data_IF_174108605182
#
_entry.id   IF_174108605182
#
_cell.length_a   1.000
_cell.length_b   1.000
_cell.length_c   1.000
_cell.angle_alpha   90.00
_cell.angle_beta   90.00
_cell.angle_gamma   90.00
#
_symmetry.space_group_name_H-M   'P 1'
#
loop_
_entity.id
_entity.type
_entity.pdbx_description
1 polymer ?
#
# COMPACT_ATOMS: atom_id res chain seq x y z
N UNK A 1 -54.79 -28.76 -19.36
CA UNK A 1 -56.26 -28.50 -18.69
C UNK A 1 -55.50 -29.89 -17.17
N UNK A 2 -56.30 -28.80 -16.37
CA UNK A 2 -55.57 -29.44 -15.01
C UNK A 2 -54.56 -29.40 -14.39
N UNK A 3 -53.74 -28.43 -13.47
CA UNK A 3 -53.63 -28.30 -11.89
C UNK A 3 -52.74 -28.89 -11.37
N UNK A 4 -51.75 -28.78 -10.82
CA UNK A 4 -51.55 -27.99 -9.95
C UNK A 4 -51.46 -28.46 -8.39
N UNK A 5 -50.06 -28.30 -7.71
CA UNK A 5 -49.90 -28.52 -6.31
C UNK A 5 -48.90 -28.38 -5.78
N UNK A 6 -48.73 -28.13 -4.73
CA UNK A 6 -47.46 -27.12 -4.28
C UNK A 6 -46.32 -28.23 -3.09
N UNK A 7 -44.84 -28.08 -2.97
CA UNK A 7 -44.44 -28.34 -1.73
C UNK A 7 -43.57 -29.39 -1.19
N UNK A 8 -42.50 -28.95 -1.04
CA UNK A 8 -41.23 -29.43 -0.19
C UNK A 8 -40.59 -30.30 0.70
N UNK A 9 -39.07 -30.58 0.72
CA UNK A 9 -38.27 -31.24 1.56
C UNK A 9 -37.99 -32.25 0.88
N UNK A 10 -36.46 -32.23 0.41
CA UNK A 10 -35.54 -33.51 0.22
C UNK A 10 -33.94 -33.31 0.68
N UNK A 11 -33.48 -33.50 1.70
CA UNK A 11 -32.04 -33.13 2.14
C UNK A 11 -31.25 -33.96 1.37
N UNK A 12 -29.96 -33.53 0.48
CA UNK A 12 -29.16 -34.81 -0.14
C UNK A 12 -27.68 -33.72 -0.16
N UNK A 13 -27.39 -34.87 -0.04
CA UNK A 13 -25.43 -34.44 0.23
C UNK A 13 -25.08 -34.40 -1.07
N UNK A 14 -23.76 -33.28 -1.12
CA UNK A 14 -22.34 -33.44 -2.05
C UNK A 14 -21.16 -33.19 -1.47
N UNK A 15 -20.55 -34.26 -1.83
CA UNK A 15 -19.44 -34.57 -1.16
C UNK A 15 -18.11 -33.81 -1.78
N UNK A 16 -17.50 -33.47 -0.85
CA UNK A 16 -16.36 -33.06 -1.20
C UNK A 16 -14.84 -33.56 -1.66
N UNK A 17 -14.49 -33.87 -3.17
CA UNK A 17 -13.00 -34.22 -3.22
C UNK A 17 -11.78 -33.20 -2.77
N UNK A 18 -11.74 -33.71 -2.12
CA UNK A 18 -9.79 -33.05 -1.96
C UNK A 18 -8.64 -33.79 -2.54
N UNK A 19 -7.76 -32.81 -3.31
CA UNK A 19 -6.99 -33.40 -3.85
C UNK A 19 -5.91 -32.93 -3.49
N UNK A 20 -4.49 -33.58 -2.99
CA UNK A 20 -3.82 -33.49 -2.19
C UNK A 20 -2.66 -32.65 -2.30
N UNK A 21 -2.25 -32.08 -1.34
CA UNK A 21 -0.97 -30.58 -1.96
C UNK A 21 0.48 -31.77 -1.28
N UNK A 22 1.14 -31.88 -2.28
CA UNK A 22 2.74 -32.20 -1.35
C UNK A 22 3.73 -31.30 -1.52
N UNK A 23 4.29 -31.46 -0.12
CA UNK A 23 5.48 -30.89 0.60
C UNK A 23 6.46 -30.94 0.95
N UNK A 24 7.27 -30.36 -0.43
CA UNK A 24 8.41 -29.89 -0.23
C UNK A 24 8.86 -29.02 0.54
N UNK A 25 9.94 -29.61 1.84
CA UNK A 25 10.55 -29.03 2.76
C UNK A 25 12.16 -28.32 2.60
N UNK A 26 12.24 -27.12 2.22
CA UNK A 26 13.66 -26.54 2.42
C UNK A 26 13.76 -25.79 3.78
N UNK A 27 15.02 -26.57 4.34
CA UNK A 27 15.44 -25.72 6.01
C UNK A 27 16.35 -24.64 6.19
N UNK A 28 15.94 -23.56 6.78
CA UNK A 28 17.04 -22.93 7.44
C UNK A 28 16.25 -21.91 8.51
N UNK A 29 16.61 -21.75 9.53
CA UNK A 29 17.01 -21.11 10.67
C UNK A 29 17.03 -19.46 10.49
N UNK A 30 15.96 -18.69 11.54
CA UNK A 30 15.26 -18.20 12.44
C UNK A 30 15.25 -17.27 12.68
N UNK A 31 13.45 -17.11 12.18
CA UNK A 31 12.79 -16.00 12.80
C UNK A 31 11.13 -16.49 13.11
N UNK A 32 9.95 -16.68 14.26
CA UNK A 32 9.17 -17.79 13.93
C UNK A 32 8.37 -16.98 14.21
N UNK A 33 8.21 -16.57 12.64
CA UNK A 33 6.10 -16.01 12.34
C UNK A 33 5.77 -17.67 12.28
N UNK A 34 4.71 -17.62 12.68
CA UNK A 34 3.57 -18.56 12.81
C UNK A 34 3.36 -19.20 11.20
N UNK A 35 3.57 -19.93 10.88
CA UNK A 35 3.45 -20.85 8.92
C UNK A 35 1.62 -20.16 8.64
N UNK A 36 1.19 -19.14 7.96
CA UNK A 36 0.09 -19.33 7.21
C UNK A 36 0.11 -20.17 5.86
N UNK A 37 -0.77 -20.97 5.36
CA UNK A 37 -1.06 -21.75 4.67
C UNK A 37 -2.05 -20.62 3.46
N UNK A 38 -1.51 -21.03 2.17
CA UNK A 38 -2.07 -19.93 1.19
C UNK A 38 -3.28 -21.01 0.62
N UNK A 39 -4.86 -20.50 1.09
CA UNK A 39 -5.66 -21.15 0.37
C UNK A 39 -6.57 -20.35 -0.67
N UNK A 40 -6.48 -20.85 -2.03
CA UNK A 40 -6.95 -20.17 -3.53
C UNK A 40 -8.30 -20.88 -3.97
N UNK A 41 -9.23 -19.88 -3.41
CA UNK A 41 -10.83 -20.48 -3.59
C UNK A 41 -11.38 -20.12 -5.46
N UNK A 42 -11.53 -20.54 -6.16
CA UNK A 42 -11.80 -20.50 -7.39
C UNK A 42 -13.50 -20.46 -7.65
N UNK A 43 -14.31 -19.51 -7.73
CA UNK A 43 -15.77 -19.45 -7.82
C UNK A 43 -16.09 -19.56 -9.26
N UNK A 44 -16.99 -20.42 -9.19
CA UNK A 44 -17.82 -20.39 -11.02
C UNK A 44 -19.03 -20.51 -10.89
N UNK A 45 -19.19 -20.05 -12.37
CA UNK A 45 -20.92 -20.14 -12.55
C UNK A 45 -21.64 -21.45 -12.80
N UNK A 46 -22.61 -21.25 -12.88
CA UNK A 46 -23.66 -22.83 -13.37
C UNK A 46 -22.57 -23.18 -14.96
N UNK A 47 -22.18 -22.57 -15.31
CA UNK A 47 -21.39 -23.26 -16.76
C UNK A 47 -20.25 -23.16 -16.67
N UNK A 48 -19.30 -23.70 -15.03
CA UNK A 48 -17.93 -23.25 -15.07
C UNK A 48 -17.13 -22.22 -15.55
N UNK A 49 -17.83 -21.31 -15.81
CA UNK A 49 -16.82 -20.40 -16.01
C UNK A 49 -16.42 -19.17 -14.82
N UNK A 50 -14.73 -19.44 -14.81
CA UNK A 50 -14.85 -18.39 -13.67
C UNK A 50 -15.59 -17.00 -13.27
N UNK A 51 -15.50 -16.74 -12.12
CA UNK A 51 -15.94 -16.06 -12.00
C UNK A 51 -14.70 -14.43 -10.72
N UNK A 52 -14.45 -15.00 -10.30
CA UNK A 52 -13.82 -14.57 -9.24
C UNK A 52 -12.57 -15.45 -8.66
N UNK A 53 -11.81 -14.86 -8.01
CA UNK A 53 -10.65 -15.78 -6.69
C UNK A 53 -10.41 -15.16 -5.65
N UNK A 54 -10.42 -15.61 -5.10
CA UNK A 54 -9.84 -15.49 -3.55
C UNK A 54 -8.48 -16.13 -3.27
N UNK A 55 -8.18 -15.69 -2.39
CA UNK A 55 -6.54 -16.04 -2.03
C UNK A 55 -6.63 -15.57 -0.21
N UNK A 56 -6.74 -16.92 0.58
CA UNK A 56 -7.00 -16.60 2.02
C UNK A 56 -5.28 -17.32 2.30
N UNK A 57 -4.63 -16.04 3.67
CA UNK A 57 -3.43 -16.43 4.45
C UNK A 57 -4.38 -17.11 5.85
N UNK A 58 -4.30 -18.64 6.12
CA UNK A 58 -5.13 -18.97 6.85
C UNK A 58 -3.85 -19.30 7.45
N UNK A 59 -3.59 -18.79 9.20
CA UNK A 59 -2.61 -19.11 10.30
C UNK A 59 -3.02 -20.52 10.59
N UNK A 60 -1.62 -21.48 10.53
CA UNK A 60 -1.53 -23.14 10.79
C UNK A 60 -1.68 -22.54 12.55
N UNK A 61 -2.98 -23.15 12.60
CA UNK A 61 -3.16 -23.90 14.26
C UNK A 61 -2.57 -24.71 14.52
N UNK A 62 -1.47 -24.85 14.73
CA UNK A 62 -0.69 -25.98 15.55
C UNK A 62 -1.63 -26.49 16.75
N UNK A 63 -2.26 -27.26 17.40
CA UNK A 63 -2.34 -27.98 18.44
C UNK A 63 -1.43 -27.78 19.36
N UNK A 64 -1.67 -27.04 20.23
CA UNK A 64 -0.69 -27.15 21.62
C UNK A 64 -0.13 -28.32 21.91
N UNK A 65 0.98 -28.75 22.62
CA UNK A 65 1.16 -30.35 23.29
C UNK A 65 0.18 -30.37 24.23
N UNK A 66 -0.98 -31.25 24.65
CA UNK A 66 -1.06 -31.30 26.29
C UNK A 66 0.02 -31.98 26.91
N UNK A 67 0.26 -30.64 28.02
CA UNK A 67 1.08 -31.26 29.18
C UNK A 67 0.41 -32.29 30.29
N UNK A 68 0.10 -33.17 30.36
CA UNK A 68 -0.09 -34.44 31.53
C UNK A 68 0.26 -33.78 32.51
N UNK A 69 -0.10 -32.91 33.30
CA UNK A 69 -0.04 -32.16 34.39
C UNK A 69 -1.00 -33.43 35.19
N UNK A 70 0.12 -33.80 36.33
CA UNK A 70 -0.44 -34.54 37.32
C UNK A 70 -1.43 -34.21 38.22
N UNK A 71 -2.74 -34.61 39.01
CA UNK A 71 -3.50 -34.04 39.48
C UNK A 71 -3.20 -33.61 40.87
N UNK A 72 -3.12 -31.80 41.41
CA UNK A 72 -2.75 -31.80 42.71
C UNK A 72 -4.10 -32.14 43.40
N UNK A 73 -3.40 -32.52 44.45
CA UNK A 73 -4.14 -32.78 46.09
C UNK A 73 -4.28 -31.56 46.67
N UNK A 74 -5.78 -31.58 47.41
CA UNK A 74 -6.22 -30.20 47.93
C UNK A 74 -6.35 -30.81 49.10
N UNK A 75 -5.68 -30.16 50.27
CA UNK A 75 -6.08 -29.96 51.36
C UNK A 75 -6.80 -29.09 52.13
N UNK A 76 -8.28 -29.77 52.88
CA UNK A 76 -9.17 -28.75 53.56
C UNK A 76 -8.82 -27.92 54.78
N UNK A 77 -9.46 -27.13 54.62
CA UNK A 77 -9.38 -26.07 56.36
C UNK A 77 -9.00 -24.98 56.24
N UNK A 78 -8.78 -24.21 56.59
CA UNK A 78 -9.85 -23.45 57.60
C UNK A 78 -10.57 -22.27 57.83
N UNK A 79 -11.16 -21.89 57.97
CA UNK A 79 -12.15 -20.35 58.03
C UNK A 79 -11.57 -19.45 59.00
N UNK A 80 -10.76 -18.40 59.24
CA UNK A 80 -11.40 -17.55 60.12
C UNK A 80 -10.67 -16.20 60.01
N UNK A 81 -11.37 -15.32 60.50
CA UNK A 81 -11.13 -13.76 60.21
C UNK A 81 -10.16 -13.03 59.60
N UNK A 82 -11.28 -11.37 59.68
CA UNK A 82 -10.73 -10.33 58.79
C UNK A 82 -10.76 -9.34 60.09
N UNK A 83 -9.24 -8.53 60.45
CA UNK A 83 -9.57 -7.09 60.68
C UNK A 83 -9.19 -6.21 59.96
N UNK A 84 -9.89 -4.69 59.99
CA UNK A 84 -9.85 -3.78 59.18
C UNK A 84 -8.51 -2.64 59.12
N UNK A 85 -7.78 -1.51 58.44
CA UNK A 85 -7.30 -1.05 58.34
C UNK A 85 -6.67 0.25 58.89
N UNK A 86 -5.41 0.72 58.82
CA UNK A 86 -4.65 2.08 59.53
C UNK A 86 -3.45 1.95 58.65
N UNK A 87 -2.51 3.07 58.52
CA UNK A 87 -2.60 3.95 58.17
C UNK A 87 -0.57 4.69 57.73
N UNK A 88 -1.06 5.63 57.21
CA UNK A 88 0.00 6.72 56.94
C UNK A 88 1.54 6.53 57.30
N UNK A 89 2.21 6.89 56.34
CA UNK A 89 3.65 8.28 56.23
C UNK A 89 4.54 7.62 54.90
N UNK A 90 4.85 8.67 54.07
CA UNK A 90 5.44 9.93 54.05
C UNK A 90 6.60 10.17 54.16
N UNK A 91 7.36 10.47 53.34
CA UNK A 91 8.71 11.34 53.24
C UNK A 91 10.16 10.69 52.18
N UNK A 92 10.13 11.46 50.83
CA UNK A 92 11.06 12.65 50.84
C UNK A 92 12.30 12.68 51.16
N UNK A 93 13.30 12.79 51.11
CA UNK A 93 13.71 14.38 50.23
C UNK A 93 15.26 14.06 49.37
N UNK A 94 15.19 14.42 48.47
CA UNK A 94 16.73 14.75 47.60
C UNK A 94 17.94 14.84 48.15
N UNK A 95 19.30 14.98 47.03
CA UNK A 95 20.45 16.26 46.39
C UNK A 95 21.27 15.45 45.46
N UNK A 96 21.15 16.01 44.40
CA UNK A 96 22.36 17.64 44.92
C UNK A 96 23.73 17.66 44.58
N UNK A 97 24.74 17.65 44.01
CA UNK A 97 24.34 18.49 42.46
C UNK A 97 25.94 18.27 41.68
N UNK A 98 26.45 19.21 40.86
CA UNK A 98 27.34 18.87 39.35
C UNK A 98 28.89 19.42 39.22
N UNK A 99 29.43 19.20 37.68
CA UNK A 99 30.32 19.46 36.93
C UNK A 99 31.28 19.09 37.30
N UNK A 100 32.84 19.06 36.60
CA UNK A 100 33.16 19.69 35.27
C UNK A 100 33.35 18.64 33.89
N UNK A 101 33.29 19.67 32.31
CA UNK A 101 33.70 18.91 31.31
C UNK A 101 35.61 18.94 31.21
N UNK A 102 36.16 18.29 29.89
CA UNK A 102 37.32 18.36 29.29
C UNK A 102 37.24 16.87 28.49
N UNK A 103 37.80 16.91 27.24
CA UNK A 103 38.67 18.02 26.35
C UNK A 103 39.30 16.94 24.90
N UNK A 104 39.52 17.44 23.83
CA UNK A 104 39.72 16.97 22.40
C UNK A 104 41.57 17.15 22.59
N UNK A 105 41.95 15.90 22.01
CA UNK A 105 43.29 16.24 20.83
C UNK A 105 43.03 15.46 19.70
N UNK A 106 44.44 15.83 18.70
CA UNK A 106 44.04 16.08 17.19
C UNK A 106 44.73 14.72 16.51
N UNK A 107 43.69 14.89 15.10
CA UNK A 107 44.81 13.87 13.74
C UNK A 107 45.81 13.84 13.76
N UNK A 108 46.25 12.91 13.03
CA UNK A 108 47.45 12.52 12.64
C UNK A 108 47.56 11.62 10.80
N UNK A 109 48.48 12.18 9.93
CA UNK A 109 48.37 11.89 8.39
C UNK A 109 49.08 10.96 7.51
N UNK A 110 49.35 10.34 7.13
CA UNK A 110 50.20 9.75 5.75
C UNK A 110 51.11 8.50 5.81
N UNK A 111 51.43 7.87 5.11
CA UNK A 111 51.20 8.33 3.25
C UNK A 111 50.73 7.18 1.89
N UNK A 112 51.26 7.28 1.21
CA UNK A 112 50.27 6.68 0.05
C UNK A 112 51.33 5.68 -0.92
N UNK A 113 50.78 4.99 -1.95
CA UNK A 113 50.85 4.06 -2.77
C UNK A 113 50.73 2.62 -2.82
N UNK A 114 50.48 2.37 -4.17
CA UNK A 114 49.80 2.29 -5.54
C UNK A 114 49.26 0.95 -6.39
N UNK A 115 48.46 0.93 -7.34
CA UNK A 115 47.37 0.98 -7.91
C UNK A 115 46.91 -0.35 -8.66
N UNK A 116 45.76 -0.80 -8.99
CA UNK A 116 44.68 -1.38 -10.14
C UNK A 116 43.42 -1.92 -10.04
N UNK A 117 42.47 -2.30 -10.91
CA UNK A 117 41.86 -1.07 -11.80
C UNK A 117 40.50 -1.43 -11.67
N UNK A 118 40.02 -0.06 -12.43
CA UNK A 118 38.46 0.21 -11.95
C UNK A 118 37.65 -0.92 -12.72
N UNK A 119 36.60 -0.72 -12.00
CA UNK A 119 34.90 -1.59 -12.26
C UNK A 119 34.33 -0.45 -11.81
N UNK A 120 33.55 0.58 -13.02
CA UNK A 120 33.11 1.65 -12.60
C UNK A 120 31.43 0.82 -12.09
N UNK A 121 31.31 1.15 -11.17
CA UNK A 121 29.70 0.66 -10.74
C UNK A 121 29.07 2.43 -10.61
N UNK A 122 27.69 2.54 -11.33
CA UNK A 122 27.63 3.65 -11.35
C UNK A 122 27.03 4.32 -10.36
N UNK A 123 27.66 5.39 -9.86
CA UNK A 123 26.60 5.95 -8.41
C UNK A 123 25.31 5.98 -8.91
N UNK A 124 24.59 6.12 -7.84
CA UNK A 124 23.39 6.86 -7.64
C UNK A 124 23.05 8.20 -7.99
N UNK A 125 21.85 7.90 -8.87
CA UNK A 125 21.93 9.37 -9.35
C UNK A 125 21.40 10.47 -8.36
N UNK A 126 22.08 11.33 -7.72
CA UNK A 126 21.33 12.75 -6.89
C UNK A 126 20.64 13.62 -8.03
N UNK A 127 19.47 13.23 -7.42
CA UNK A 127 18.68 14.41 -8.19
C UNK A 127 19.06 15.62 -7.86
N UNK A 128 19.19 16.82 -8.28
CA UNK A 128 19.38 18.13 -7.75
C UNK A 128 18.34 19.13 -8.15
N UNK A 129 16.92 18.75 -7.43
CA UNK A 129 15.62 19.38 -7.43
C UNK A 129 15.14 18.58 -6.09
N UNK A 130 15.60 19.48 -4.61
CA UNK A 130 14.79 19.39 -3.60
C UNK A 130 14.06 20.79 -4.18
N UNK A 131 12.58 20.55 -4.12
CA UNK A 131 11.68 21.62 -4.12
C UNK A 131 11.34 21.74 -2.95
N UNK A 132 11.03 23.26 -2.91
CA UNK A 132 11.72 24.10 -1.28
C UNK A 132 11.35 23.75 -0.19
N UNK A 133 9.79 23.03 -0.45
CA UNK A 133 8.99 21.87 0.49
C UNK A 133 8.83 20.59 -0.47
N UNK A 134 9.42 19.76 -0.04
CA UNK A 134 8.83 18.68 -0.42
C UNK A 134 7.71 17.87 0.51
N UNK A 135 6.73 17.91 -0.28
CA UNK A 135 5.16 17.37 0.69
C UNK A 135 4.76 15.73 -0.12
N UNK A 136 3.92 15.30 0.87
CA UNK A 136 3.58 13.86 0.63
C UNK A 136 3.08 14.07 -1.10
N UNK A 137 2.71 12.81 -1.95
CA UNK A 137 1.66 12.87 -2.67
C UNK A 137 0.46 12.67 -2.09
N UNK A 138 -0.57 12.59 -2.80
CA UNK A 138 -2.02 12.34 -3.07
C UNK A 138 -2.90 11.33 -4.40
N UNK A 139 -3.74 10.50 -3.85
CA UNK A 139 -4.64 9.96 -4.58
C UNK A 139 -5.30 10.95 -5.21
N UNK A 140 -5.73 10.89 -6.42
CA UNK A 140 -7.12 11.42 -7.15
C UNK A 140 -8.16 10.55 -7.95
N UNK A 141 -9.28 10.73 -8.10
CA UNK A 141 -10.17 9.95 -8.89
C UNK A 141 -11.05 10.84 -9.67
N UNK A 142 -10.98 11.48 -10.72
CA UNK A 142 -11.79 12.41 -11.24
C UNK A 142 -13.05 11.90 -11.55
N UNK A 143 -13.88 11.71 -10.61
CA UNK A 143 -15.39 10.68 -11.12
C UNK A 143 -16.75 11.44 -10.14
N UNK A 144 -17.73 11.66 -10.62
CA UNK A 144 -18.88 12.13 -9.55
C UNK A 144 -19.05 10.66 -9.24
N UNK A 145 -20.31 10.95 -7.81
CA UNK A 145 -20.94 9.85 -7.64
C UNK A 145 -21.50 9.11 -8.54
N UNK A 146 -22.00 9.81 -9.22
CA UNK A 146 -22.70 9.36 -10.25
C UNK A 146 -22.47 8.63 -11.25
N UNK A 147 -21.19 8.15 -10.98
CA UNK A 147 -20.02 7.46 -11.87
C UNK A 147 -19.50 8.35 -13.22
N UNK A 148 -20.11 9.68 -13.80
CA UNK A 148 -20.02 10.48 -14.62
C UNK A 148 -18.44 10.79 -14.01
N UNK A 149 -17.96 11.60 -15.97
CA UNK A 149 -16.86 12.10 -15.53
C UNK A 149 -16.70 13.87 -14.64
N UNK A 150 -15.83 13.96 -13.91
CA UNK A 150 -15.81 15.60 -13.71
C UNK A 150 -15.24 16.04 -14.88
N UNK A 151 -15.62 17.66 -15.14
CA UNK A 151 -14.60 18.44 -16.61
C UNK A 151 -13.84 18.59 -15.99
N UNK A 152 -13.46 19.64 -16.83
CA UNK A 152 -11.84 20.52 -16.68
C UNK A 152 -12.52 21.71 -15.03
N UNK A 153 -13.73 22.21 -15.11
CA UNK A 153 -13.59 22.92 -13.84
C UNK A 153 -13.82 23.17 -12.43
N UNK A 154 -14.67 21.51 -12.72
CA UNK A 154 -14.73 20.43 -11.10
C UNK A 154 -13.42 20.08 -10.88
N UNK A 155 -12.35 18.90 -11.59
CA UNK A 155 -11.18 18.65 -11.33
C UNK A 155 -10.47 20.33 -11.31
N UNK A 156 -10.35 21.22 -11.93
CA UNK A 156 -9.89 22.74 -10.96
C UNK A 156 -10.30 23.04 -9.86
N UNK A 157 -11.67 23.02 -9.61
CA UNK A 157 -11.88 22.85 -7.90
C UNK A 157 -11.27 22.22 -6.82
N UNK A 158 -11.60 20.91 -7.52
CA UNK A 158 -10.46 19.96 -6.59
C UNK A 158 -9.14 19.98 -6.46
N UNK A 159 -8.17 20.32 -7.99
CA UNK A 159 -6.82 20.49 -7.32
C UNK A 159 -6.56 21.91 -6.74
N UNK A 160 -7.08 22.70 -6.76
CA UNK A 160 -7.15 24.21 -6.03
C UNK A 160 -7.19 23.57 -4.00
N UNK A 161 -7.99 22.62 -4.06
CA UNK A 161 -8.29 22.39 -2.28
C UNK A 161 -7.07 21.42 -1.76
N UNK A 162 -5.91 20.98 -2.71
CA UNK A 162 -5.13 19.90 -2.62
C UNK A 162 -4.02 20.47 -3.12
N UNK A 163 -3.74 21.67 -3.88
CA UNK A 163 -2.26 22.07 -3.97
C UNK A 163 -1.24 22.00 -3.03
N UNK A 164 -1.11 22.04 -1.82
CA UNK A 164 -0.17 21.66 -0.77
C UNK A 164 0.87 20.34 -1.09
N UNK A 165 0.17 19.22 -2.18
CA UNK A 165 0.91 18.28 -2.42
C UNK A 165 1.85 18.32 -3.35
N UNK A 166 2.89 17.83 -3.56
CA UNK A 166 4.11 17.74 -4.22
C UNK A 166 3.86 17.09 -5.56
N UNK A 167 2.58 16.02 -5.73
CA UNK A 167 2.05 15.73 -6.82
C UNK A 167 0.63 15.17 -6.41
N UNK A 168 0.01 14.63 -7.66
CA UNK A 168 -1.24 14.11 -7.95
C UNK A 168 -1.13 12.44 -8.65
N UNK A 169 -1.38 11.42 -7.88
CA UNK A 169 -1.78 10.17 -8.29
C UNK A 169 -3.24 9.89 -9.07
N UNK A 170 -3.22 9.55 -10.19
CA UNK A 170 -4.63 9.32 -10.80
C UNK A 170 -4.50 7.67 -11.56
N UNK A 171 -5.25 7.53 -11.84
CA UNK A 171 -5.72 5.33 -12.15
C UNK A 171 -4.99 5.51 -13.64
N UNK A 172 -5.87 5.89 -14.71
CA UNK A 172 -6.55 5.72 -15.72
C UNK A 172 -5.82 6.98 -16.73
N UNK A 173 -6.99 6.62 -17.94
CA UNK A 173 -7.16 7.66 -19.66
C UNK A 173 -8.03 7.39 -19.79
N UNK A 174 -9.17 6.93 -19.23
CA UNK A 174 -10.26 7.55 -19.29
C UNK A 174 -10.55 8.65 -18.59
N UNK A 175 -12.18 8.92 -18.85
CA UNK A 175 -12.85 10.72 -18.88
C UNK A 175 -12.08 11.87 -18.94
N UNK A 176 -10.79 11.57 -20.03
CA UNK A 176 -9.99 12.77 -20.30
C UNK A 176 -8.97 13.31 -18.73
N UNK A 177 -9.01 12.15 -18.41
CA UNK A 177 -8.30 12.60 -17.12
C UNK A 177 -6.82 12.96 -16.86
N UNK A 178 -6.10 12.36 -17.58
CA UNK A 178 -4.41 12.66 -18.23
C UNK A 178 -4.83 14.17 -18.67
N UNK A 179 -5.67 14.81 -19.27
CA UNK A 179 -5.57 16.16 -19.98
C UNK A 179 -5.80 16.92 -18.90
N UNK A 180 -7.29 16.67 -18.26
CA UNK A 180 -7.87 17.59 -17.52
C UNK A 180 -7.22 17.91 -15.80
N UNK A 181 -6.82 16.93 -15.47
CA UNK A 181 -5.65 16.35 -14.13
C UNK A 181 -3.91 17.71 -14.60
N UNK A 182 -3.54 17.23 -16.09
CA UNK A 182 -2.45 18.08 -16.07
C UNK A 182 -2.60 19.54 -16.26
N UNK A 183 -3.62 19.73 -16.71
CA UNK A 183 -3.83 21.39 -17.02
C UNK A 183 -3.90 21.87 -15.91
N UNK A 184 -5.02 21.47 -14.87
CA UNK A 184 -4.80 21.39 -13.33
C UNK A 184 -3.74 21.41 -12.61
N UNK A 185 -3.07 20.66 -12.27
CA UNK A 185 -1.75 20.61 -11.89
C UNK A 185 -0.60 21.70 -12.30
N UNK A 186 -1.13 22.09 -13.31
CA UNK A 186 0.06 23.31 -13.91
C UNK A 186 -0.06 24.43 -13.11
N UNK A 187 -1.25 24.55 -12.85
CA UNK A 187 -1.88 26.01 -11.82
C UNK A 187 -1.20 25.67 -10.66
N UNK A 188 -0.46 24.51 -10.08
CA UNK A 188 0.02 24.75 -8.87
C UNK A 188 1.63 24.68 -8.60
N UNK A 189 1.67 24.39 -9.56
CA UNK A 189 3.38 23.86 -9.91
C UNK A 189 3.51 22.13 -9.34
N UNK A 190 2.14 21.82 -9.56
CA UNK A 190 2.41 20.10 -8.71
C UNK A 190 2.56 18.99 -9.97
N UNK A 191 2.98 18.37 -9.85
CA UNK A 191 3.40 16.55 -10.79
C UNK A 191 2.40 15.81 -10.78
N UNK A 192 2.21 14.92 -11.87
CA UNK A 192 1.18 14.16 -12.07
C UNK A 192 1.94 12.78 -11.95
N UNK A 193 1.64 12.13 -11.03
CA UNK A 193 1.56 10.47 -11.03
C UNK A 193 0.32 10.11 -12.05
N UNK A 194 0.72 9.56 -13.50
CA UNK A 194 -0.26 9.17 -14.23
C UNK A 194 -0.09 7.63 -13.84
N UNK A 195 -1.53 6.64 -14.22
CA UNK A 195 -1.61 5.19 -14.39
C UNK A 195 -2.15 5.15 -16.16
N UNK A 196 -1.57 4.03 -16.26
CA UNK A 196 -2.61 3.51 -17.06
C UNK A 196 -3.12 1.78 -16.28
N UNK A 197 -4.63 1.76 -16.06
CA UNK A 197 -5.00 1.23 -14.86
C UNK A 197 -5.20 -0.10 -15.62
N UNK A 198 -5.29 -0.76 -16.71
CA UNK A 198 -4.98 -2.10 -17.09
C UNK A 198 -4.94 -2.44 -18.57
N UNK A 199 -4.41 -3.34 -19.60
CA UNK A 199 -3.85 -3.42 -20.23
C UNK A 199 -5.03 -3.37 -21.39
N UNK A 200 -6.18 -2.89 -21.16
CA UNK A 200 -7.07 -3.00 -22.60
C UNK A 200 -6.77 -1.29 -23.09
N UNK A 201 -6.69 -1.58 -24.37
CA UNK A 201 -6.27 -0.33 -25.51
C UNK A 201 -4.74 0.01 -25.31
N UNK A 202 -3.86 -1.15 -24.55
CA UNK A 202 -2.51 -0.58 -24.55
C UNK A 202 -1.96 -1.48 -25.92
N UNK A 203 -0.76 -0.68 -26.53
CA UNK A 203 -0.12 0.09 -25.66
C UNK A 203 -0.97 1.88 -26.06
N UNK A 204 -2.23 1.75 -27.55
CA UNK A 204 -2.59 2.93 -27.63
C UNK A 204 -3.02 3.86 -26.59
N UNK A 205 -3.42 3.06 -25.15
CA UNK A 205 -3.68 3.91 -23.84
C UNK A 205 -2.33 4.97 -23.50
N UNK A 206 -0.91 4.74 -23.81
CA UNK A 206 0.29 5.81 -23.54
C UNK A 206 -0.36 6.94 -24.35
N UNK A 207 -0.71 7.60 -25.44
CA UNK A 207 -0.61 8.61 -26.30
C UNK A 207 -1.52 9.12 -25.47
N UNK A 208 -2.83 9.44 -24.78
CA UNK A 208 -3.28 10.34 -23.67
C UNK A 208 -1.91 11.09 -23.00
N UNK A 209 -0.45 10.62 -22.78
CA UNK A 209 0.42 11.09 -21.91
C UNK A 209 1.18 12.03 -22.87
N UNK A 210 1.41 11.70 -24.24
CA UNK A 210 1.75 12.26 -25.05
C UNK A 210 1.07 13.47 -25.43
N UNK A 211 -0.42 13.61 -25.52
CA UNK A 211 -0.68 14.42 -25.76
C UNK A 211 -1.31 15.47 -24.75
N UNK A 212 -1.19 15.11 -23.45
CA UNK A 212 -1.41 15.88 -22.26
C UNK A 212 -0.23 16.49 -21.84
N UNK A 213 1.05 16.30 -22.60
CA UNK A 213 2.50 16.83 -22.50
C UNK A 213 2.61 18.02 -23.51
N UNK A 214 1.55 17.99 -24.40
CA UNK A 214 1.66 18.85 -25.56
C UNK A 214 1.00 20.47 -24.87
N UNK A 215 2.00 21.24 -24.96
CA UNK A 215 1.41 22.52 -24.73
C UNK A 215 1.19 22.90 -26.38
N UNK A 216 0.06 24.46 -25.55
CA UNK A 216 -0.01 25.02 -27.07
C UNK A 216 0.47 25.28 -28.36
N UNK A 217 2.32 25.47 -28.45
CA UNK A 217 2.92 25.59 -29.13
C UNK A 217 3.13 24.44 -29.77
N UNK A 218 2.61 23.30 -29.73
CA UNK A 218 3.24 21.93 -29.74
C UNK A 218 4.49 21.40 -29.56
N UNK A 219 4.67 22.22 -28.62
CA UNK A 219 6.00 21.05 -27.23
C UNK A 219 5.55 20.19 -26.56
N UNK A 220 6.28 18.84 -26.52
CA UNK A 220 5.82 18.48 -25.38
C UNK A 220 6.52 18.98 -23.91
N UNK A 221 5.90 19.47 -22.82
CA UNK A 221 6.43 19.53 -21.70
C UNK A 221 6.51 17.85 -20.74
N UNK A 222 7.37 17.34 -21.09
CA UNK A 222 7.06 15.81 -20.53
C UNK A 222 7.63 16.35 -18.56
N UNK A 223 7.77 17.06 -18.42
CA UNK A 223 8.28 17.85 -16.78
C UNK A 223 7.05 17.47 -15.66
N UNK A 224 5.86 17.63 -16.45
CA UNK A 224 4.54 17.34 -15.54
C UNK A 224 4.21 16.25 -15.09
N UNK A 225 5.05 15.35 -15.65
CA UNK A 225 4.64 14.07 -15.48
C UNK A 225 5.72 13.53 -14.04
N UNK A 226 5.48 13.26 -12.78
CA UNK A 226 6.34 12.68 -11.65
C UNK A 226 6.32 11.28 -12.50
N UNK A 227 5.30 10.54 -12.67
CA UNK A 227 5.97 9.02 -13.11
C UNK A 227 4.48 8.58 -13.90
N UNK A 228 4.56 7.34 -14.91
CA UNK A 228 3.73 6.93 -15.32
C UNK A 228 3.84 5.52 -15.41
N UNK A 229 2.46 5.04 -14.64
CA UNK A 229 2.64 3.34 -13.96
C UNK A 229 1.63 2.59 -15.32
N UNK A 230 2.34 1.70 -15.25
CA UNK A 230 1.27 0.56 -16.51
C UNK A 230 0.75 -0.67 -15.40
N UNK A 231 -0.60 -0.50 -15.21
CA UNK A 231 -1.36 -1.48 -14.46
C UNK A 231 -1.38 -0.87 -13.18
N UNK A 232 -2.26 -1.00 -12.39
CA UNK A 232 -3.27 -1.28 -11.20
C UNK A 232 -3.33 -2.15 -10.18
N UNK A 233 -2.65 -3.19 -9.82
CA UNK A 233 -2.61 -4.47 -8.91
C UNK A 233 -3.45 -5.24 -9.91
N UNK A 234 -2.90 -5.63 -11.54
CA UNK A 234 -3.04 -6.56 -12.56
C UNK A 234 -2.71 -8.18 -11.99
N UNK A 235 -1.81 -7.93 -11.28
CA UNK A 235 -1.57 -9.74 -10.49
C UNK A 235 -2.48 -10.02 -9.10
N UNK A 236 -2.34 -9.16 -8.57
CA UNK A 236 -3.05 -9.27 -7.58
C UNK A 236 -4.68 -9.72 -7.62
N UNK A 237 -5.57 -8.29 -8.62
CA UNK A 237 -6.55 -8.73 -8.97
C UNK A 237 -6.65 -9.97 -10.06
N UNK A 238 -6.20 -11.05 -10.22
CA UNK A 238 -5.47 -11.72 -11.13
C UNK A 238 -6.47 -12.23 -12.56
N UNK A 239 -5.88 -10.63 -12.95
CA UNK A 239 -6.49 -10.33 -14.31
C UNK A 239 -5.45 -10.56 -15.47
N UNK A 240 -3.75 -10.73 -15.06
CA UNK A 240 -2.52 -10.82 -16.00
C UNK A 240 -1.62 -11.58 -14.74
N UNK A 241 -0.49 -12.45 -15.73
CA UNK A 241 0.64 -12.64 -14.61
C UNK A 241 1.20 -11.53 -14.85
N UNK A 242 2.20 -12.18 -13.77
CA UNK A 242 3.57 -11.03 -13.58
C UNK A 242 4.45 -10.70 -14.84
N UNK A 243 4.71 -12.00 -16.14
CA UNK A 243 5.43 -12.24 -17.17
C UNK A 243 4.87 -11.18 -17.89
N UNK A 244 3.24 -11.14 -17.85
CA UNK A 244 2.75 -10.04 -18.77
C UNK A 244 2.97 -8.41 -18.43
N UNK A 245 2.81 -8.29 -16.87
CA UNK A 245 3.00 -6.76 -16.19
C UNK A 245 4.40 -6.80 -16.93
N UNK A 246 5.44 -7.62 -16.50
CA UNK A 246 6.90 -7.07 -16.75
C UNK A 246 6.89 -6.75 -18.53
N UNK A 247 6.20 -7.73 -19.49
CA UNK A 247 6.59 -7.37 -20.47
C UNK A 247 5.39 -5.80 -21.06
N UNK A 248 4.64 -5.66 -20.67
CA UNK A 248 4.05 -4.19 -20.53
C UNK A 248 4.27 -3.39 -20.27
N UNK A 249 5.34 -2.97 -18.74
CA UNK A 249 6.14 -2.29 -18.51
C UNK A 249 7.63 -2.06 -19.40
N UNK A 250 7.97 -3.05 -20.08
CA UNK A 250 9.00 -2.69 -20.96
C UNK A 250 8.35 -2.31 -22.27
N UNK A 251 7.49 -2.52 -22.56
CA UNK A 251 6.89 -2.27 -23.83
C UNK A 251 6.40 -0.49 -23.78
N UNK A 252 5.83 -0.33 -22.53
CA UNK A 252 5.39 1.26 -22.26
C UNK A 252 6.48 2.19 -22.41
N UNK A 253 7.59 1.94 -21.32
CA UNK A 253 9.28 2.49 -21.38
C UNK A 253 9.32 2.46 -22.89
N UNK A 254 9.43 1.82 -23.96
CA UNK A 254 10.29 1.85 -25.14
C UNK A 254 9.39 3.07 -25.84
N UNK A 255 8.11 2.88 -26.13
CA UNK A 255 7.04 3.86 -26.63
C UNK A 255 6.95 5.02 -25.97
N UNK A 256 7.03 5.23 -24.77
CA UNK A 256 7.05 6.32 -24.08
C UNK A 256 8.87 6.62 -23.85
N UNK A 257 9.65 6.39 -24.30
CA UNK A 257 11.13 7.12 -24.33
C UNK A 257 11.47 7.25 -25.79
N UNK A 258 10.10 6.60 -26.78
CA UNK A 258 10.73 7.29 -28.57
C UNK A 258 9.48 8.78 -28.69
N UNK A 259 8.28 8.61 -27.66
CA UNK A 259 7.85 10.03 -27.83
C UNK A 259 8.43 11.09 -27.19
N UNK A 260 9.76 11.26 -26.56
CA UNK A 260 10.11 12.09 -25.60
C UNK A 260 10.27 11.48 -24.44
N UNK A 261 9.56 11.22 -23.47
CA UNK A 261 9.43 11.31 -21.78
C UNK A 261 10.71 9.81 -21.49
N UNK A 262 11.32 10.66 -19.92
CA UNK A 262 12.56 10.30 -19.87
C UNK A 262 12.33 10.02 -18.37
N UNK A 263 11.63 10.42 -17.92
CA UNK A 263 10.95 9.87 -16.20
C UNK A 263 10.60 8.54 -15.84
N UNK A 264 10.42 8.02 -14.71
CA UNK A 264 10.04 6.95 -14.33
C UNK A 264 9.18 6.21 -15.06
N UNK A 265 8.77 4.64 -15.48
CA UNK A 265 7.90 4.07 -15.66
C UNK A 265 8.42 2.77 -15.08
N UNK A 266 6.89 2.62 -14.31
CA UNK A 266 6.67 1.17 -13.21
C UNK A 266 5.30 0.67 -13.43
N UNK A 267 5.51 -0.44 -12.68
CA UNK A 267 3.97 -0.79 -12.64
C UNK A 267 4.05 -0.74 -11.02
N UNK A 268 2.39 -0.55 -10.97
CA UNK A 268 1.98 -0.72 -9.27
C UNK A 268 0.70 -1.93 -8.95
N UNK A 269 1.39 -2.66 -7.97
CA UNK A 269 0.70 -3.94 -7.50
C UNK A 269 0.96 -4.32 -5.82
N UNK A 270 0.13 -4.85 -5.23
CA UNK A 270 -0.22 -4.83 -3.59
C UNK A 270 1.26 -5.10 -3.24
N UNK A 271 1.36 -4.81 -1.92
CA UNK A 271 2.73 -5.30 -1.30
C UNK A 271 3.65 -6.34 -1.26
N UNK A 272 2.34 -7.23 -0.93
CA UNK A 272 2.05 -9.04 -1.04
C UNK A 272 2.99 -9.76 -1.88
N UNK A 273 1.97 -8.97 -3.28
CA UNK A 273 2.72 -9.49 -4.72
C UNK A 273 4.35 -8.52 -5.13
N UNK A 274 4.11 -7.84 -4.29
CA UNK A 274 5.59 -7.30 -4.79
C UNK A 274 6.45 -8.27 -4.24
N UNK A 275 6.50 -8.87 -2.44
CA UNK A 275 7.19 -9.70 -2.10
C UNK A 275 7.33 -11.40 -2.57
N UNK A 276 6.23 -11.81 -3.74
CA UNK A 276 6.09 -12.80 -3.77
C UNK A 276 6.32 -12.95 -5.48
N UNK A 277 6.76 -11.66 -6.28
CA UNK A 277 6.83 -11.33 -7.37
C UNK A 277 8.05 -9.58 -7.71
N UNK A 278 9.28 -9.95 -7.10
CA UNK A 278 10.16 -8.87 -7.25
C UNK A 278 10.58 -8.84 -8.75
N UNK A 279 10.21 -9.38 -9.41
CA UNK A 279 10.69 -9.05 -11.03
C UNK A 279 9.88 -7.74 -11.43
N UNK A 280 8.15 -7.57 -10.50
CA UNK A 280 7.67 -6.33 -11.08
C UNK A 280 8.54 -4.93 -10.32
N UNK A 281 8.93 -5.11 -9.14
CA UNK A 281 9.89 -4.56 -8.77
C UNK A 281 11.28 -4.43 -9.94
N UNK A 282 11.76 -5.09 -10.00
CA UNK A 282 13.06 -5.24 -11.00
C UNK A 282 12.87 -4.59 -12.48
N UNK A 283 11.89 -4.76 -12.79
CA UNK A 283 11.45 -4.19 -14.41
C UNK A 283 10.85 -2.65 -14.24
N UNK A 284 10.60 -2.36 -12.92
CA UNK A 284 10.31 -0.94 -12.76
C UNK A 284 11.71 -0.10 -12.19
N UNK A 285 11.42 1.34 -12.53
CA UNK A 285 12.87 2.21 -12.15
C UNK A 285 12.65 2.34 -10.84
N UNK A 286 11.75 2.04 -9.94
CA UNK A 286 11.95 2.00 -8.23
C UNK A 286 10.39 1.43 -8.05
N UNK A 287 10.22 0.20 -6.97
CA UNK A 287 9.57 -0.22 -6.38
C UNK A 287 7.76 0.36 -6.28
N UNK A 288 7.07 0.14 -6.53
CA UNK A 288 5.82 1.15 -6.53
C UNK A 288 4.80 0.06 -5.89
N UNK A 289 4.12 0.42 -4.33
CA UNK A 289 3.94 -0.46 -3.83
C UNK A 289 2.17 -0.32 -2.86
N UNK A 290 1.11 -0.57 -3.26
CA UNK A 290 -0.38 -0.83 -2.57
C UNK A 290 -0.38 -1.06 -0.95
N UNK A 291 -0.22 -0.36 0.29
CA UNK A 291 -0.08 -0.54 1.32
C UNK A 291 -1.32 0.49 2.34
N UNK A 292 -1.84 -0.65 2.83
CA UNK A 292 -3.37 -0.19 3.71
C UNK A 292 -3.11 -1.44 5.17
N UNK A 293 -2.43 -0.38 6.05
CA UNK A 293 -2.93 -1.23 7.19
C UNK A 293 -4.51 -1.53 7.43
N UNK A 294 -5.49 -1.16 7.51
CA UNK A 294 -6.58 -1.23 7.90
C UNK A 294 -6.79 -2.72 7.16
N UNK A 295 -6.23 -3.62 6.34
CA UNK A 295 -6.43 -4.81 5.49
C UNK A 295 -6.22 -5.81 6.41
N UNK A 296 -4.86 -5.10 7.33
CA UNK A 296 -4.86 -6.74 8.54
C UNK A 296 -5.34 -6.28 9.89
N UNK A 297 -5.73 -7.37 10.02
CA UNK A 297 -6.87 -7.16 11.50
C UNK A 297 -6.11 -7.16 12.50
N UNK A 298 -4.66 -7.19 12.57
CA UNK A 298 -4.31 -6.98 13.76
C UNK A 298 -3.78 -5.66 13.95
N UNK A 299 -3.85 -4.74 12.81
CA UNK A 299 -3.10 -3.09 13.05
C UNK A 299 -4.11 -2.18 13.78
N UNK A 300 -3.65 -1.34 14.10
CA UNK A 300 -4.32 -0.25 14.68
C UNK A 300 -3.96 1.25 13.97
N UNK A 301 -4.84 2.38 13.85
CA UNK A 301 -4.18 3.47 13.34
C UNK A 301 -2.77 4.29 13.89
N UNK A 302 -2.78 4.12 14.80
CA UNK A 302 -1.58 4.64 15.35
C UNK A 302 -0.24 3.62 15.12
N UNK A 303 -0.10 3.00 14.17
CA UNK A 303 0.70 1.61 13.97
C UNK A 303 0.66 1.92 12.14
N UNK A 304 -0.09 2.42 11.50
CA UNK A 304 -0.38 2.75 10.14
C UNK A 304 0.59 3.05 9.59
N UNK A 305 1.49 3.85 9.80
CA UNK A 305 2.73 4.57 9.26
C UNK A 305 3.84 3.69 9.40
N UNK A 306 3.81 3.12 10.24
CA UNK A 306 5.29 2.04 10.85
C UNK A 306 4.80 0.66 9.97
N UNK A 307 3.78 0.31 9.86
CA UNK A 307 3.84 -0.79 8.96
C UNK A 307 3.87 -0.85 7.81
N UNK A 308 3.76 0.18 7.20
CA UNK A 308 3.69 0.69 5.55
C UNK A 308 5.21 0.84 5.32
N UNK A 309 6.07 1.59 6.50
CA UNK A 309 7.34 1.85 5.99
C UNK A 309 8.30 0.46 6.48
N UNK A 310 7.92 -0.34 6.76
CA UNK A 310 8.31 -1.94 7.58
C UNK A 310 8.00 -2.76 5.84
N UNK A 311 6.60 -2.60 5.41
CA UNK A 311 6.44 -3.25 4.23
C UNK A 311 7.37 -2.49 2.83
N UNK A 312 7.50 -1.52 3.22
CA UNK A 312 8.76 -0.54 1.63
C UNK A 312 10.32 -1.47 2.10
N UNK A 313 10.40 -1.38 3.49
CA UNK A 313 11.77 -2.21 3.50
C UNK A 313 11.77 -3.78 3.27
N UNK A 314 10.80 -4.66 2.96
CA UNK A 314 10.65 -6.27 3.23
C UNK A 314 11.15 -5.97 1.52
N UNK A 315 10.40 -5.07 0.90
CA UNK A 315 10.16 -5.17 -0.38
C UNK A 315 11.37 -4.55 -1.23
N UNK A 316 11.70 -3.53 -0.39
CA UNK A 316 13.35 -2.91 -1.30
C UNK A 316 14.45 -3.94 -0.95
N UNK A 317 14.45 -4.70 0.44
CA UNK A 317 15.73 -5.89 0.50
C UNK A 317 15.16 -6.86 -0.44
N UNK A 318 14.30 -7.49 -0.33
CA UNK A 318 13.72 -8.56 -1.80
C UNK A 318 13.69 -7.66 -2.94
N UNK A 319 13.83 -7.11 -3.52
CA UNK A 319 14.68 -6.47 -4.65
C UNK A 319 15.58 -5.50 -4.81
N UNK A 320 16.90 -6.15 -3.80
CA UNK A 320 18.12 -6.22 -3.67
C UNK A 320 18.23 -4.51 -3.47
N UNK A 321 17.69 -3.85 -2.46
CA UNK A 321 18.34 -2.72 -1.82
C UNK A 321 17.33 -1.74 -3.17
N UNK A 322 16.52 -1.77 -3.52
CA UNK A 322 15.80 -0.86 -4.96
C UNK A 322 14.91 0.16 -4.24
N UNK A 323 14.72 1.14 -4.73
CA UNK A 323 13.82 2.46 -3.79
C UNK A 323 12.27 1.71 -3.52
N UNK A 324 11.68 1.75 -2.80
CA UNK A 324 10.18 1.55 -2.29
C UNK A 324 9.55 2.51 -2.52
N UNK A 325 8.43 3.32 -2.92
CA UNK A 325 7.68 4.02 -2.69
C UNK A 325 6.00 3.20 -2.19
N UNK A 326 5.41 3.49 -1.24
CA UNK A 326 4.23 3.50 -1.25
C UNK A 326 3.15 4.06 -1.53
N UNK A 327 2.27 3.83 -3.37
CA UNK A 327 1.45 4.71 -3.94
C UNK A 327 0.14 4.47 -3.77
N UNK A 328 -0.53 3.54 -2.62
CA UNK A 328 -1.60 4.25 -1.70
C UNK A 328 -1.51 3.52 -0.47
N UNK A 329 -1.73 4.74 0.36
CA UNK A 329 -1.74 4.46 1.96
C UNK A 329 -2.62 5.23 2.75
N UNK A 330 -3.58 4.61 3.51
CA UNK A 330 -4.47 5.80 4.51
C UNK A 330 -5.94 4.80 5.18
N UNK A 331 -6.49 5.81 5.56
CA UNK A 331 -7.43 4.89 6.64
C UNK A 331 -8.93 4.96 6.19
N UNK A 332 -9.88 4.25 6.00
CA UNK A 332 -11.36 4.89 6.45
C UNK A 332 -11.79 5.59 7.37
N UNK A 333 -12.81 6.50 7.01
CA UNK A 333 -13.12 7.15 8.24
C UNK A 333 -14.28 6.55 8.86
N UNK A 334 -15.18 6.12 7.78
CA UNK A 334 -16.39 4.66 7.92
C UNK A 334 -16.36 3.51 7.73
N UNK A 335 -17.62 2.34 7.26
CA UNK A 335 -16.98 1.24 7.25
C UNK A 335 -17.22 0.11 8.35
N UNK A 336 -17.11 -0.79 8.09
CA UNK A 336 -16.96 -1.95 9.10
C UNK A 336 -15.43 -1.98 9.59
N UNK A 337 -15.22 -2.69 11.13
CA UNK A 337 -14.08 -3.41 11.45
C UNK A 337 -13.67 -4.59 11.03
N UNK A 338 -12.30 -3.92 10.33
CA UNK A 338 -11.52 -5.69 10.27
C UNK A 338 -11.01 -5.34 11.25
N UNK A 339 -11.42 -6.44 12.30
CA UNK A 339 -10.80 -6.55 13.75
C UNK A 339 -10.10 -5.21 14.30
N UNK A 340 -8.60 -5.26 14.71
CA UNK A 340 -8.29 -4.18 15.64
C UNK A 340 -8.23 -2.71 14.52
N UNK A 341 -8.38 -2.96 13.73
CA UNK A 341 -8.75 -2.22 12.11
C UNK A 341 -9.87 -1.33 12.14
N UNK A 342 -10.12 -0.38 12.88
CA UNK A 342 -11.62 0.23 13.21
C UNK A 342 -11.86 1.55 12.24
N UNK A 343 -13.06 1.69 11.37
CA UNK A 343 -13.35 3.43 10.97
C UNK A 343 -13.45 3.89 11.83
N UNK A 344 -12.94 5.15 11.62
CA UNK A 344 -13.77 6.18 12.57
C UNK A 344 -12.72 7.22 12.07
N UNK A 345 -13.45 8.92 11.85
CA UNK A 345 -12.91 9.89 11.52
C UNK A 345 -11.42 10.06 12.26
N UNK A 346 -11.64 10.01 13.96
CA UNK A 346 -10.76 10.03 14.62
C UNK A 346 -9.19 8.95 14.61
N UNK A 347 -9.57 8.35 14.20
CA UNK A 347 -9.08 6.47 13.24
C UNK A 347 -7.96 7.08 12.11
N UNK A 348 -8.80 7.43 11.44
CA UNK A 348 -8.21 7.83 10.08
C UNK A 348 -7.12 9.26 10.52
N UNK A 349 -7.48 10.16 11.20
CA UNK A 349 -6.94 11.31 11.31
C UNK A 349 -5.55 10.81 11.90
N UNK A 350 -5.49 9.76 13.35
CA UNK A 350 -4.23 9.39 13.49
C UNK A 350 -3.23 8.04 12.58
N UNK A 351 -4.18 7.44 11.90
CA UNK A 351 -3.44 6.53 10.61
C UNK A 351 -2.67 7.76 9.96
N UNK A 352 -3.26 8.68 9.30
CA UNK A 352 -3.04 10.22 8.77
C UNK A 352 -1.54 10.66 8.92
N UNK A 353 -1.79 10.84 10.20
CA UNK A 353 -0.52 11.54 10.97
C UNK A 353 0.59 10.77 11.42
N UNK A 354 0.40 8.97 12.24
CA UNK A 354 1.05 8.36 11.52
C UNK A 354 2.13 7.85 10.49
N UNK A 355 1.07 7.61 9.82
CA UNK A 355 2.08 7.63 7.53
C UNK A 355 3.04 9.03 8.24
N UNK A 356 1.97 10.06 7.86
CA UNK A 356 3.13 11.55 7.56
C UNK A 356 4.45 10.92 8.47
N UNK A 357 4.45 10.77 9.57
CA UNK A 357 5.61 10.77 10.72
C UNK A 357 6.14 9.89 10.64
N UNK A 358 5.98 8.86 10.00
CA UNK A 358 6.97 7.65 9.14
C UNK A 358 7.54 7.75 8.21
N UNK A 359 7.15 8.76 7.27
CA UNK A 359 7.66 9.37 5.92
C UNK A 359 8.03 10.28 6.44
N UNK A 360 8.35 11.54 6.82
CA UNK A 360 9.00 12.49 7.08
C UNK A 360 9.93 13.32 6.46
N UNK A 361 10.60 11.68 6.36
CA UNK A 361 12.68 12.07 5.83
C UNK A 361 12.49 11.65 4.73
N UNK A 362 11.53 10.72 3.86
CA UNK A 362 11.28 10.19 2.62
C UNK A 362 9.81 10.66 2.01
N UNK A 363 9.11 11.66 2.20
CA UNK A 363 8.11 12.21 1.85
C UNK A 363 7.26 11.99 0.31
N UNK A 364 8.41 11.93 -0.32
CA UNK A 364 8.30 11.57 -1.92
C UNK A 364 7.86 9.92 -2.05
N UNK A 365 8.34 9.02 -1.19
CA UNK A 365 8.14 7.90 -1.26
C UNK A 365 6.72 7.29 -0.70
N UNK A 366 5.58 8.15 -0.39
CA UNK A 366 3.97 8.21 0.19
C UNK A 366 3.45 8.82 -0.52
N UNK A 367 2.21 8.28 -1.05
CA UNK A 367 1.24 8.90 -1.89
C UNK A 367 -0.30 8.38 -0.32
N UNK A 368 -0.46 9.27 -0.12
CA UNK A 368 -1.77 9.40 0.56
C UNK A 368 -3.05 9.29 -0.16
N UNK A 369 -3.72 8.26 0.56
CA UNK A 369 -5.05 7.79 -0.37
C UNK A 369 -6.56 8.28 0.31
N UNK A 370 -7.49 9.06 0.61
CA UNK A 370 -7.02 9.58 -0.46
C UNK A 370 -7.85 10.97 -0.70
N UNK A 371 -7.82 11.76 -1.75
CA UNK A 371 -7.89 13.26 -1.14
C UNK A 371 -9.30 13.62 -1.21
N UNK A 372 -10.68 12.62 -1.56
CA UNK A 372 -11.96 13.04 -1.43
C UNK A 372 -12.63 11.57 -1.51
N UNK A 373 -13.62 11.52 -1.17
CA UNK A 373 -14.48 10.02 -0.38
C UNK A 373 -14.87 10.06 -2.52
N UNK A 374 -14.72 8.71 -2.62
CA UNK A 374 -14.76 8.19 -3.95
C UNK A 374 -16.42 7.62 -4.19
N UNK A 375 -17.28 8.35 -4.21
CA UNK A 375 -18.66 7.95 -3.68
C UNK A 375 -19.64 7.05 -4.98
N UNK A 376 -18.62 6.77 -5.89
CA UNK A 376 -18.93 6.23 -7.21
C UNK A 376 -18.67 4.40 -7.04
N UNK A 377 -18.22 4.11 -6.02
CA UNK A 377 -17.34 2.87 -5.81
C UNK A 377 -18.73 2.07 -4.85
N UNK A 378 -18.73 0.92 -5.20
CA UNK A 378 -19.04 0.34 -4.46
C UNK A 378 -18.70 -0.61 -3.37
N UNK A 379 -19.21 -0.56 -2.51
CA UNK A 379 -18.85 -1.10 -0.75
C UNK A 379 -19.35 -2.69 -1.08
N UNK A 380 -18.64 -3.13 -0.98
CA UNK A 380 -18.49 -4.58 -0.17
C UNK A 380 -18.00 -5.45 1.27
N UNK A 381 -18.80 -6.58 1.11
CA UNK A 381 -17.86 -6.95 2.36
C UNK A 381 -16.69 -7.41 2.62
N UNK A 382 -15.64 -7.50 1.31
CA UNK A 382 -14.80 -7.95 1.45
C UNK A 382 -13.72 -6.66 1.46
N UNK A 383 -14.38 -5.41 0.99
CA UNK A 383 -13.73 -4.21 1.83
C UNK A 383 -14.34 -3.67 3.08
N UNK A 384 -14.61 -4.34 3.80
CA UNK A 384 -15.50 -4.19 4.94
C UNK A 384 -16.70 -3.11 4.65
N UNK A 385 -17.42 -2.94 3.68
CA UNK A 385 -18.03 -1.72 3.49
C UNK A 385 -17.55 -0.15 3.63
N UNK A 386 -16.09 -0.09 3.10
CA UNK A 386 -15.87 0.83 3.47
C UNK A 386 -14.87 2.04 2.13
N UNK A 387 -15.26 1.61 1.08
CA UNK A 387 -14.51 2.05 -0.30
C UNK A 387 -14.95 3.51 -0.60
N UNK A 388 -16.21 3.95 -0.09
CA UNK A 388 -16.88 5.34 -0.44
C UNK A 388 -16.19 6.35 0.37
N UNK A 389 -15.09 5.71 1.64
CA UNK A 389 -14.99 6.36 2.99
C UNK A 389 -13.66 6.75 3.08
N UNK A 390 -12.83 6.89 2.33
CA UNK A 390 -11.42 7.22 2.04
C UNK A 390 -10.62 8.73 1.64
N UNK A 391 -11.51 9.70 1.80
CA UNK A 391 -11.21 10.61 1.65
C UNK A 391 -11.04 11.59 2.69
N UNK A 392 -9.78 11.96 2.39
CA UNK A 392 -8.97 13.40 3.67
C UNK A 392 -9.06 14.80 3.55
N UNK A 393 -9.69 15.58 2.44
CA UNK A 393 -10.29 16.37 2.58
C UNK A 393 -11.48 16.74 2.22
N UNK A 394 -12.70 15.87 2.65
CA UNK A 394 -13.79 16.07 2.80
C UNK A 394 -14.53 17.65 3.52
N UNK A 395 -15.60 18.06 3.39
CA UNK A 395 -16.32 18.66 4.39
C UNK A 395 -16.89 17.66 5.13
N UNK A 396 -16.32 17.32 6.70
CA UNK A 396 -16.61 16.64 8.15
C UNK A 396 -17.00 17.27 8.74
#
# INVERSE_FOLDING_TARGET
>A
MKHLTEALVGLLFACGVCAEAGVEKQSHRNDVQPPYTKEVVVWVNEKGERISTETHYVQVLTPAPQENKPPISIPDMDVSEIPPPNLLLKNSVANDHPVPAKGKPKELQHPNAHPNPAISHPHPHQHPHQHPHAHFGISYSPYKADRTCKNQEEVNKDLDRVSKYSFIRIYGTDCDQTRTVTNAARRHNMRVFGGVYDLQGFPGSLDAFSDAAAGPDGKKDWSIFHTIAVGNELVNGGTNSASDVVAAVQKARSVLRAQGYKGPVVTVDTFSVLLDHPELCHVSDYCAANCHAFFDATQRPAGAGAYALEQARSISERAGGKRTMITESGWPHAGDANGGAVPSVDNQQAAIASLRKSFDHRREDLVLFTAFDDLWKDDTMYTFNAERFWGIHGDL
#
